data_IF_332291659003
#
_entry.id   IF_332291659003
#
_cell.length_a   1.000
_cell.length_b   1.000
_cell.length_c   1.000
_cell.angle_alpha   90.00
_cell.angle_beta   90.00
_cell.angle_gamma   90.00
#
_symmetry.space_group_name_H-M   'P 1'
#
loop_
_entity.id
_entity.type
_entity.pdbx_description
1 polymer ?
#
# COMPACT_ATOMS: atom_id res chain seq x y z
N UNK A 1 26.61 -6.36 -44.33
CA UNK A 1 25.27 -6.68 -44.20
C UNK A 1 25.53 -7.59 -42.37
N UNK A 2 26.24 -8.67 -42.35
CA UNK A 2 25.66 -9.61 -41.43
C UNK A 2 25.90 -8.79 -39.94
N UNK A 3 26.68 -7.74 -39.55
CA UNK A 3 27.32 -6.69 -38.57
C UNK A 3 25.92 -6.17 -37.95
N UNK A 4 25.23 -5.62 -39.16
CA UNK A 4 23.89 -4.75 -39.34
C UNK A 4 22.96 -5.43 -38.67
N UNK A 5 22.28 -6.91 -38.65
CA UNK A 5 21.70 -8.15 -38.33
C UNK A 5 22.19 -7.98 -36.66
N UNK A 6 23.01 -8.38 -36.48
CA UNK A 6 23.17 -8.16 -35.00
C UNK A 6 23.05 -6.47 -33.89
N UNK A 7 23.16 -5.55 -34.69
CA UNK A 7 22.90 -4.33 -33.87
C UNK A 7 20.96 -4.45 -34.02
N UNK A 8 20.37 -4.88 -34.85
CA UNK A 8 18.98 -4.53 -34.43
C UNK A 8 18.64 -5.64 -33.71
N UNK A 9 19.22 -6.69 -33.49
CA UNK A 9 18.31 -7.59 -32.51
C UNK A 9 18.74 -7.19 -31.15
N UNK A 10 19.78 -6.68 -30.76
CA UNK A 10 20.18 -6.03 -29.57
C UNK A 10 18.98 -5.09 -29.10
N UNK A 11 18.46 -4.05 -29.84
CA UNK A 11 17.40 -3.15 -29.87
C UNK A 11 16.26 -3.76 -29.12
N UNK A 12 15.91 -4.89 -29.32
CA UNK A 12 14.40 -5.36 -28.95
C UNK A 12 14.18 -5.72 -27.67
N UNK A 13 15.28 -5.78 -26.43
CA UNK A 13 15.39 -6.30 -25.51
C UNK A 13 15.38 -5.54 -24.50
N UNK A 14 15.06 -4.36 -24.29
CA UNK A 14 14.62 -3.17 -23.78
C UNK A 14 13.55 -2.45 -23.28
N UNK A 15 12.53 -3.18 -23.74
CA UNK A 15 10.96 -3.51 -23.34
C UNK A 15 10.98 -3.75 -21.62
N UNK A 16 11.44 -3.00 -21.20
CA UNK A 16 11.68 -3.70 -19.58
C UNK A 16 10.10 -2.74 -19.06
N UNK A 17 9.08 -4.10 -19.17
CA UNK A 17 7.65 -3.46 -18.58
C UNK A 17 7.81 -3.60 -17.03
N UNK A 18 7.36 -2.79 -15.85
CA UNK A 18 7.62 -2.04 -14.59
C UNK A 18 6.23 -3.11 -14.63
N UNK A 19 6.65 -4.21 -13.80
CA UNK A 19 5.57 -5.61 -13.49
C UNK A 19 5.03 -4.74 -12.00
N UNK A 20 3.44 -4.61 -12.30
CA UNK A 20 2.78 -4.12 -10.78
C UNK A 20 3.16 -5.41 -9.98
N UNK A 21 2.91 -4.88 -8.57
CA UNK A 21 2.99 -5.73 -7.93
C UNK A 21 1.77 -6.71 -7.81
N UNK A 22 2.36 -8.17 -8.18
CA UNK A 22 1.15 -8.92 -8.42
C UNK A 22 0.26 -9.45 -6.71
N UNK A 23 -0.95 -9.11 -7.10
CA UNK A 23 -1.73 -9.42 -5.64
C UNK A 23 -2.30 -11.19 -6.47
N UNK A 24 -2.42 -12.01 -4.91
CA UNK A 24 -2.53 -13.00 -5.12
C UNK A 24 -4.02 -13.40 -5.45
N UNK A 25 -4.31 -14.62 -5.16
CA UNK A 25 -5.54 -15.10 -5.47
C UNK A 25 -6.93 -14.33 -4.59
N UNK A 26 -6.92 -14.45 -3.29
CA UNK A 26 -7.57 -14.15 -2.23
C UNK A 26 -7.76 -12.57 -2.15
N UNK A 27 -8.23 -11.99 -2.81
CA UNK A 27 -8.57 -10.66 -3.18
C UNK A 27 -9.71 -9.72 -2.65
N UNK A 28 -9.97 -8.58 -2.14
CA UNK A 28 -11.04 -8.04 -1.39
C UNK A 28 -10.68 -6.68 -1.48
N UNK A 29 -11.12 -5.81 -1.39
CA UNK A 29 -11.22 -4.27 -1.18
C UNK A 29 -11.20 -3.52 -0.20
N UNK A 30 -10.81 -2.44 0.86
CA UNK A 30 -10.70 -1.69 1.48
C UNK A 30 -11.20 -0.36 1.76
N UNK A 31 -11.83 0.28 1.99
CA UNK A 31 -12.15 1.61 1.50
C UNK A 31 -12.09 2.66 2.87
N UNK A 32 -11.29 3.48 3.12
CA UNK A 32 -11.03 4.17 3.95
C UNK A 32 -11.33 5.66 4.40
N UNK A 33 -11.95 5.93 5.32
CA UNK A 33 -11.66 7.93 5.15
C UNK A 33 -10.71 8.33 6.19
N UNK A 34 -9.67 9.34 5.63
CA UNK A 34 -8.90 9.67 6.58
C UNK A 34 -9.54 10.52 7.76
N UNK A 35 -9.21 10.51 8.69
CA UNK A 35 -9.74 10.76 10.16
C UNK A 35 -8.84 11.92 10.51
N UNK A 36 -7.52 12.12 10.77
CA UNK A 36 -6.75 12.88 10.92
C UNK A 36 -5.11 13.27 10.15
N UNK A 37 -4.36 14.04 10.68
CA UNK A 37 -3.63 14.23 10.25
C UNK A 37 -2.51 15.03 11.02
N UNK A 38 -1.40 14.34 11.33
CA UNK A 38 -0.42 15.17 12.61
C UNK A 38 1.07 15.22 11.81
N UNK A 39 1.13 16.55 11.56
CA UNK A 39 2.41 17.06 11.13
C UNK A 39 3.26 16.83 12.14
N UNK A 40 4.80 16.41 11.53
CA UNK A 40 5.98 16.25 12.47
C UNK A 40 7.41 17.08 11.50
N UNK A 41 8.20 17.20 12.17
CA UNK A 41 9.77 17.81 11.49
C UNK A 41 10.03 16.39 10.60
N UNK A 42 10.15 15.05 11.41
CA UNK A 42 10.36 13.90 11.14
C UNK A 42 10.25 12.62 10.60
N UNK A 43 8.89 12.96 10.68
CA UNK A 43 7.67 11.90 9.90
C UNK A 43 6.62 12.78 10.33
N UNK A 44 5.21 12.29 9.76
CA UNK A 44 3.48 12.54 9.74
C UNK A 44 3.32 11.44 10.07
N UNK A 45 1.40 11.60 10.92
CA UNK A 45 1.07 10.46 11.30
C UNK A 45 -0.15 10.69 10.08
N UNK A 46 -0.71 9.46 9.83
CA UNK A 46 -1.78 9.85 9.36
C UNK A 46 -3.35 8.71 9.91
N UNK A 47 -4.25 9.19 9.94
CA UNK A 47 -5.25 8.02 10.71
C UNK A 47 -6.80 7.88 9.69
N UNK A 48 -6.71 6.64 9.83
CA UNK A 48 -7.67 6.39 8.96
C UNK A 48 -8.96 5.25 9.54
N UNK A 49 -10.27 5.14 8.95
CA UNK A 49 -11.05 4.15 9.45
C UNK A 49 -12.06 3.98 8.12
N UNK A 50 -13.04 2.80 8.69
CA UNK A 50 -13.94 2.51 7.43
C UNK A 50 -14.48 0.77 8.23
N UNK A 51 -15.12 0.61 7.44
CA UNK A 51 -16.11 -0.88 6.98
C UNK A 51 -15.48 -1.65 6.02
N UNK A 52 -14.86 -2.83 6.37
CA UNK A 52 -14.02 -4.10 5.11
C UNK A 52 -15.00 -5.27 5.38
N UNK A 53 -15.26 -5.16 4.05
CA UNK A 53 -15.73 -6.69 3.79
C UNK A 53 -15.00 -7.93 4.70
N UNK A 54 -15.48 -9.31 3.87
CA UNK A 54 -14.80 -10.34 3.94
C UNK A 54 -14.14 -11.16 5.83
N UNK A 55 -15.40 -10.43 6.95
CA UNK A 55 -15.31 -11.01 7.93
C UNK A 55 -14.37 -9.96 8.99
N UNK A 56 -13.53 -8.64 8.18
CA UNK A 56 -12.94 -7.81 8.85
C UNK A 56 -13.80 -6.28 10.09
N UNK A 57 -14.98 -5.94 9.25
CA UNK A 57 -15.72 -5.29 10.45
C UNK A 57 -14.95 -3.60 10.26
N UNK A 58 -15.67 -3.28 11.41
CA UNK A 58 -14.96 -2.07 11.67
C UNK A 58 -13.15 -1.89 11.87
N UNK A 59 -12.85 -1.30 10.93
CA UNK A 59 -11.21 -1.18 10.73
C UNK A 59 -10.87 0.33 11.35
N UNK A 60 -9.71 0.10 11.89
CA UNK A 60 -9.08 1.88 12.71
C UNK A 60 -7.62 1.46 11.70
N UNK A 61 -7.08 2.13 11.23
CA UNK A 61 -5.44 2.23 11.03
C UNK A 61 -5.03 3.86 11.83
N UNK A 62 -3.59 3.69 11.94
CA UNK A 62 -2.51 4.12 12.02
C UNK A 62 -1.30 4.35 11.12
N UNK A 63 -0.69 5.70 10.63
CA UNK A 63 0.81 5.36 10.05
C UNK A 63 1.26 6.28 10.14
N UNK A 64 2.65 5.75 10.19
CA UNK A 64 3.73 6.97 10.71
C UNK A 64 4.72 6.51 9.30
N UNK A 65 4.50 8.17 8.27
CA UNK A 65 5.17 8.40 7.20
C UNK A 65 6.54 8.79 7.45
N UNK A 66 7.71 8.35 6.63
CA UNK A 66 9.22 8.75 6.97
C UNK A 66 9.63 8.98 5.22
N UNK A 67 10.43 9.44 5.17
CA UNK A 67 11.59 9.51 3.74
C UNK A 67 12.63 9.62 4.43
N UNK A 68 13.45 8.47 4.86
CA UNK A 68 14.75 8.05 5.55
C UNK A 68 15.96 8.42 4.81
N UNK A 69 15.52 7.82 3.18
CA UNK A 69 16.50 7.94 1.83
C UNK A 69 16.52 9.15 1.50
N UNK A 70 15.81 10.57 1.66
CA UNK A 70 15.42 11.57 0.90
C UNK A 70 14.85 10.95 -0.36
N UNK A 71 14.00 10.45 -0.53
CA UNK A 71 13.86 9.97 -2.01
C UNK A 71 12.95 10.98 -2.46
N UNK A 72 12.57 11.62 -3.74
CA UNK A 72 12.08 12.49 -4.30
C UNK A 72 10.73 11.53 -4.51
N UNK A 73 9.63 12.54 -4.08
CA UNK A 73 8.32 12.36 -4.50
C UNK A 73 7.98 10.46 -3.92
N UNK A 74 8.67 10.06 -2.62
CA UNK A 74 8.52 8.85 -2.39
C UNK A 74 9.14 8.87 -0.62
N UNK A 75 8.65 7.70 0.09
CA UNK A 75 9.56 7.31 1.19
C UNK A 75 8.93 6.11 1.71
N UNK A 76 8.68 5.42 3.04
CA UNK A 76 8.08 4.56 3.51
C UNK A 76 7.42 4.61 4.89
N UNK A 77 6.53 3.42 5.28
CA UNK A 77 5.58 3.94 6.40
C UNK A 77 5.64 2.74 7.41
N UNK A 78 5.36 2.77 8.53
CA UNK A 78 4.98 1.71 9.28
C UNK A 78 3.47 2.16 9.96
N UNK A 79 2.62 0.94 10.00
CA UNK A 79 1.36 1.47 10.45
C UNK A 79 1.04 0.48 11.79
N UNK A 80 0.04 0.20 12.01
CA UNK A 80 -0.90 -0.20 13.17
C UNK A 80 -2.32 -0.18 12.68
N UNK A 81 -3.34 -1.78 12.18
CA UNK A 81 -4.26 -1.80 12.43
C UNK A 81 -5.35 -2.48 13.44
N UNK A 82 -6.41 -2.12 13.76
CA UNK A 82 -6.94 -2.51 14.51
C UNK A 82 -8.46 -2.72 13.84
N UNK A 83 -8.91 -4.37 14.15
CA UNK A 83 -10.51 -4.57 13.65
C UNK A 83 -11.49 -5.35 14.42
N UNK A 84 -13.13 -4.85 14.11
CA UNK A 84 -13.86 -5.73 15.08
C UNK A 84 -14.72 -5.89 13.66
N UNK A 85 -15.01 -7.31 14.04
CA UNK A 85 -15.94 -8.17 13.28
C UNK A 85 -16.69 -8.83 14.38
N UNK A 86 -17.89 -8.11 14.78
CA UNK A 86 -18.90 -8.93 16.03
C UNK A 86 -17.85 -8.96 17.20
N UNK A 87 -17.78 -10.37 17.82
CA UNK A 87 -17.20 -10.65 18.53
C UNK A 87 -15.40 -10.87 18.64
N UNK A 88 -14.73 -11.34 17.27
CA UNK A 88 -13.73 -10.91 16.71
C UNK A 88 -13.17 -9.84 16.34
N UNK A 89 -11.44 -10.30 17.01
CA UNK A 89 -10.84 -9.10 17.06
C UNK A 89 -9.41 -9.19 16.99
N UNK A 90 -9.33 -8.58 15.80
CA UNK A 90 -7.44 -8.78 15.12
C UNK A 90 -6.88 -7.32 14.77
N UNK A 91 -5.92 -7.70 15.28
CA UNK A 91 -4.84 -6.85 14.93
C UNK A 91 -3.35 -7.17 13.88
N UNK A 92 -2.88 -5.78 13.39
CA UNK A 92 -1.74 -6.24 12.12
C UNK A 92 -0.73 -5.22 12.54
N UNK A 93 0.13 -5.07 12.46
CA UNK A 93 1.21 -4.63 11.90
C UNK A 93 1.16 -4.41 10.06
N UNK A 94 1.63 -2.83 9.95
CA UNK A 94 1.56 -2.53 8.62
C UNK A 94 3.14 -2.10 7.99
N UNK A 95 3.62 -2.42 7.34
CA UNK A 95 4.80 -2.06 6.72
C UNK A 95 5.10 -1.88 5.00
N UNK A 96 5.45 -0.81 4.50
CA UNK A 96 5.31 -0.51 3.17
C UNK A 96 6.27 0.75 2.89
N UNK A 97 5.98 1.10 1.50
CA UNK A 97 6.11 2.28 0.55
C UNK A 97 5.34 2.94 0.24
N UNK A 98 5.58 4.18 0.36
CA UNK A 98 4.58 5.29 -0.76
C UNK A 98 5.42 6.12 -1.70
N UNK A 99 4.33 6.04 -2.80
CA UNK A 99 5.45 7.03 -4.31
C UNK A 99 3.47 7.92 -4.52
N UNK A 100 4.38 9.39 -4.66
CA UNK A 100 2.98 10.54 -5.17
C UNK A 100 3.40 10.31 -6.58
N UNK A 101 1.98 10.18 -7.06
CA UNK A 101 1.69 9.92 -8.27
C UNK A 101 0.76 11.40 -8.62
N UNK A 102 1.09 12.65 -9.11
CA UNK A 102 1.10 13.72 -9.18
C UNK A 102 0.01 14.20 -7.81
N UNK A 103 -1.44 14.36 -8.22
CA UNK A 103 -2.43 14.61 -6.85
C UNK A 103 -2.68 13.60 -5.77
N UNK A 104 -2.02 12.30 -5.66
CA UNK A 104 -2.54 10.94 -4.94
C UNK A 104 -1.09 10.60 -4.86
N UNK A 105 -1.07 9.78 -3.78
CA UNK A 105 0.04 9.13 -3.41
C UNK A 105 -0.47 7.62 -3.56
N UNK A 106 0.34 6.42 -4.10
CA UNK A 106 0.18 5.43 -4.42
C UNK A 106 0.67 4.44 -3.00
N UNK A 107 0.58 3.46 -2.01
CA UNK A 107 0.92 2.85 -1.11
C UNK A 107 1.51 0.95 -1.93
N UNK A 108 2.45 0.57 -1.61
CA UNK A 108 2.47 -0.73 -1.29
C UNK A 108 2.98 -1.29 0.17
N UNK A 109 1.88 -1.91 0.76
CA UNK A 109 2.12 -2.85 2.02
C UNK A 109 2.29 -3.91 1.93
N UNK A 110 3.50 -4.75 3.21
CA UNK A 110 2.97 -6.14 3.66
C UNK A 110 2.32 -6.01 5.18
N UNK A 111 1.83 -6.61 5.33
CA UNK A 111 1.12 -6.58 7.09
C UNK A 111 0.82 -8.09 7.56
N UNK A 112 1.28 -8.16 8.74
CA UNK A 112 1.16 -9.35 9.45
C UNK A 112 -0.09 -9.07 10.33
N UNK A 113 -0.87 -10.04 10.51
CA UNK A 113 -2.52 -10.22 11.15
C UNK A 113 -1.99 -11.04 11.90
N UNK A 114 -2.70 -10.53 13.68
CA UNK A 114 -2.64 -11.32 14.49
C UNK A 114 -3.49 -12.90 14.62
N UNK A 115 -4.32 -13.29 13.45
CA UNK A 115 -5.01 -14.26 12.95
C UNK A 115 -4.07 -15.26 12.18
N UNK A 116 -3.06 -14.61 12.38
CA UNK A 116 -1.74 -15.76 11.09
C UNK A 116 -1.42 -15.27 9.83
N UNK A 117 -2.48 -14.82 9.07
CA UNK A 117 -2.76 -14.41 7.60
C UNK A 117 -1.16 -13.28 7.08
N UNK A 118 -1.38 -12.99 6.27
CA UNK A 118 -0.41 -12.20 5.58
C UNK A 118 -1.27 -11.15 4.61
N UNK A 119 -1.23 -9.92 4.65
CA UNK A 119 -1.81 -9.19 3.54
C UNK A 119 -1.16 -8.39 2.34
N UNK A 120 -1.20 -8.43 1.30
CA UNK A 120 -0.17 -7.41 0.83
C UNK A 120 -1.50 -6.51 -0.35
N UNK A 121 -0.92 -5.34 -0.33
CA UNK A 121 -2.12 -4.32 -0.62
C UNK A 121 -1.56 -2.86 -1.60
N UNK A 122 -2.18 -2.76 -2.86
CA UNK A 122 -2.15 -1.51 -2.96
C UNK A 122 -2.96 -0.31 -2.94
N UNK A 123 -2.67 0.58 -2.49
CA UNK A 123 -3.34 1.48 -1.92
C UNK A 123 -3.32 3.00 -2.83
N UNK A 124 -4.34 3.59 -2.67
CA UNK A 124 -4.89 4.99 -3.24
C UNK A 124 -5.41 6.16 -1.83
N UNK A 125 -4.13 6.80 -1.29
CA UNK A 125 -4.22 7.90 -0.68
C UNK A 125 -4.40 9.20 -1.33
N UNK A 126 -5.52 9.79 -1.13
CA UNK A 126 -6.02 10.62 -2.26
C UNK A 126 -6.47 11.76 -0.22
N UNK A 127 -5.63 12.61 -0.24
CA UNK A 127 -5.65 14.02 0.91
C UNK A 127 -6.40 14.66 0.65
N UNK A 128 -6.82 15.06 -0.46
CA UNK A 128 -8.13 16.02 -1.04
C UNK A 128 -9.17 16.02 -0.75
N UNK A 129 -9.71 14.49 -1.17
CA UNK A 129 -10.69 14.11 -0.87
C UNK A 129 -11.05 13.16 0.50
N UNK A 130 -9.70 13.13 1.22
CA UNK A 130 -10.26 11.95 2.49
C UNK A 130 -10.04 10.87 2.66
N UNK A 131 -9.69 9.84 1.21
CA UNK A 131 -9.43 8.76 1.37
C UNK A 131 -8.42 7.38 0.86
N UNK A 132 -8.72 6.57 1.78
CA UNK A 132 -7.50 5.57 1.35
C UNK A 132 -8.51 4.04 0.93
N UNK A 133 -7.87 3.89 -0.68
CA UNK A 133 -8.82 2.55 -0.93
C UNK A 133 -7.37 1.62 -0.97
N UNK A 134 -7.67 0.88 -0.55
CA UNK A 134 -6.80 -0.71 -1.23
C UNK A 134 -7.29 -1.29 -1.92
N UNK A 135 -6.54 -2.06 -2.67
CA UNK A 135 -6.88 -3.42 -3.32
C UNK A 135 -5.68 -4.26 -2.65
N UNK A 136 -6.53 -5.68 -1.94
CA UNK A 136 -5.44 -6.46 -1.14
C UNK A 136 -5.40 -7.70 -1.34
N UNK A 137 -4.89 -8.39 -0.73
CA UNK A 137 -5.02 -9.68 -1.36
C UNK A 137 -4.29 -10.40 0.30
N UNK A 138 -4.99 -11.96 0.59
CA UNK A 138 -4.68 -12.66 1.67
C UNK A 138 -3.71 -14.00 1.44
N UNK A 139 -2.68 -14.54 1.96
CA UNK A 139 -1.94 -15.50 1.97
C UNK A 139 -2.13 -16.33 3.48
N UNK A 140 -1.78 -17.57 3.66
CA UNK A 140 -1.24 -17.78 5.13
C UNK A 140 0.44 -18.57 4.85
#
# INVERSE_FOLDING_TARGET
>A
MKQVFFLTAIFFTVLTFGQDIPLGKNKFKADFTVDSVTLGVESNQVNVSGDVGGGYGRVYLSYIFTNKMETEDAGEFTGLAWTQAGENFNRASLQGIWKRNGKIFELYTFDNVTDGKKTVAKGILDMVNKTLKFEASQFE
#
